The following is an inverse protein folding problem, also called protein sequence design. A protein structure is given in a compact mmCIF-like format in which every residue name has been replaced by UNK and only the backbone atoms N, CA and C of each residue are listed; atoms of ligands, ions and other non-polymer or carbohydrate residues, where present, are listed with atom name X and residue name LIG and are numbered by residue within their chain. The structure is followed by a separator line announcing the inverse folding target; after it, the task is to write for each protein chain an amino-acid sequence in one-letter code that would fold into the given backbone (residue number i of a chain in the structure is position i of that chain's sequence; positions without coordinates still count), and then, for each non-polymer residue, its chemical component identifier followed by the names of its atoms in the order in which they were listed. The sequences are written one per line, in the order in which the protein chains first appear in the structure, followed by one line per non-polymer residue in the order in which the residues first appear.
data_IF_132148146036
#
_entry.id   IF_132148146036
#
_cell.length_a   1.000
_cell.length_b   1.000
_cell.length_c   1.000
_cell.angle_alpha   90.00
_cell.angle_beta   90.00
_cell.angle_gamma   90.00
#
_symmetry.space_group_name_H-M   'P 1'
#
loop_
_entity.id
_entity.type
_entity.pdbx_description
1 polymer ?
#
# COMPACT_ATOMS: atom_id res chain seq x y z
N UNK A 1 -12.81 -89.30 18.33
CA UNK A 1 -12.29 -88.01 18.72
C UNK A 1 -11.03 -87.64 18.23
N UNK A 2 -11.44 -86.63 17.48
CA UNK A 2 -10.97 -85.35 16.57
C UNK A 2 -10.66 -83.60 17.86
N UNK A 3 -9.28 -83.41 17.69
CA UNK A 3 -8.68 -82.16 18.75
C UNK A 3 -9.14 -81.10 18.20
N UNK A 4 -9.19 -80.04 18.87
CA UNK A 4 -10.07 -79.13 18.99
C UNK A 4 -8.93 -77.82 17.64
N UNK A 5 -10.13 -77.51 17.34
CA UNK A 5 -9.10 -76.15 16.38
C UNK A 5 -8.40 -74.85 17.28
N UNK A 6 -7.35 -74.45 17.33
CA UNK A 6 -6.88 -73.61 17.38
C UNK A 6 -7.17 -72.67 16.76
N UNK A 7 -8.19 -71.31 16.98
CA UNK A 7 -8.09 -70.01 16.40
C UNK A 7 -7.42 -69.25 16.55
N UNK A 8 -6.31 -68.76 15.72
CA UNK A 8 -4.94 -67.63 15.23
C UNK A 8 -6.26 -66.41 15.71
N UNK A 9 -5.84 -65.45 16.66
CA UNK A 9 -6.43 -64.44 16.39
C UNK A 9 -5.75 -63.21 15.59
N UNK A 10 -6.20 -63.04 14.71
CA UNK A 10 -5.21 -62.07 14.01
C UNK A 10 -5.20 -60.60 14.61
N UNK A 11 -4.47 -59.88 15.63
CA UNK A 11 -3.80 -59.07 16.26
C UNK A 11 -4.02 -57.89 14.52
N UNK A 12 -4.82 -57.19 14.58
CA UNK A 12 -4.72 -55.40 13.59
C UNK A 12 -3.70 -54.93 13.83
N UNK A 13 -2.74 -55.15 13.41
CA UNK A 13 -1.60 -53.84 13.49
C UNK A 13 -2.56 -52.67 12.68
N UNK A 14 -3.23 -51.58 13.72
CA UNK A 14 -3.43 -50.30 13.16
C UNK A 14 -2.21 -49.28 13.36
N UNK A 15 -1.25 -49.39 12.71
CA UNK A 15 -0.49 -48.55 12.74
C UNK A 15 -0.84 -46.76 12.20
N UNK A 16 -1.12 -45.78 13.14
CA UNK A 16 -0.98 -44.45 13.34
C UNK A 16 -0.22 -44.31 12.44
N UNK A 17 -0.25 -43.70 11.38
CA UNK A 17 0.33 -43.00 10.57
C UNK A 17 0.11 -41.60 10.55
N UNK A 18 0.76 -41.06 11.43
CA UNK A 18 -0.18 -39.50 11.69
C UNK A 18 1.02 -38.82 12.69
N UNK A 19 2.10 -38.80 12.26
CA UNK A 19 3.35 -37.68 12.44
C UNK A 19 4.12 -37.64 11.39
N UNK A 20 4.12 -37.03 10.30
CA UNK A 20 4.91 -36.31 9.56
C UNK A 20 4.36 -35.10 8.62
N UNK A 21 3.56 -33.92 9.38
CA UNK A 21 4.14 -32.69 9.04
C UNK A 21 4.50 -31.66 9.93
N UNK A 22 5.45 -32.61 9.52
CA UNK A 22 6.86 -31.37 9.55
C UNK A 22 7.01 -30.11 9.08
N UNK A 23 5.83 -29.50 10.13
CA UNK A 23 6.62 -27.68 9.71
C UNK A 23 7.18 -27.36 9.48
N UNK A 24 6.87 -27.02 7.86
CA UNK A 24 8.23 -25.69 6.70
C UNK A 24 6.72 -24.60 7.22
N UNK A 25 7.23 -24.06 8.41
CA UNK A 25 6.60 -22.27 8.71
C UNK A 25 7.08 -21.55 7.69
N UNK A 26 6.75 -21.28 6.24
CA UNK A 26 6.69 -20.53 6.05
C UNK A 26 6.72 -19.09 6.40
N UNK A 27 7.55 -18.39 6.82
CA UNK A 27 6.89 -17.14 7.23
C UNK A 27 5.83 -16.66 6.56
N UNK A 28 4.79 -16.59 6.85
CA UNK A 28 3.77 -15.61 5.77
C UNK A 28 3.91 -14.31 6.10
N UNK A 29 4.70 -13.69 5.25
CA UNK A 29 5.03 -12.26 5.02
C UNK A 29 3.48 -11.50 4.42
N UNK A 30 3.10 -10.53 5.19
CA UNK A 30 1.70 -10.08 5.17
C UNK A 30 1.76 -8.83 3.40
N UNK A 31 1.11 -9.43 2.35
CA UNK A 31 1.40 -8.26 1.35
C UNK A 31 0.97 -7.06 1.58
N UNK A 32 1.98 -6.24 0.53
CA UNK A 32 2.14 -4.92 0.95
C UNK A 32 -0.18 -4.57 0.69
N UNK A 33 -0.41 -3.34 1.56
CA UNK A 33 -1.68 -2.95 1.22
C UNK A 33 -1.75 -2.12 0.61
N UNK A 34 -2.27 -1.85 -0.44
CA UNK A 34 -2.78 -1.09 -1.82
C UNK A 34 -3.67 -0.21 -1.55
N UNK A 35 -4.18 1.10 -1.61
CA UNK A 35 -5.59 1.91 -1.22
C UNK A 35 -5.27 2.18 -2.46
N UNK A 36 -6.51 2.53 -3.36
CA UNK A 36 -7.16 3.06 -4.25
C UNK A 36 -8.52 4.05 -4.55
N UNK A 37 -8.65 5.14 -5.35
CA UNK A 37 -9.93 5.57 -5.45
C UNK A 37 -9.75 7.07 -6.16
N UNK A 38 -10.58 6.85 -6.73
CA UNK A 38 -10.37 7.77 -8.46
C UNK A 38 -11.93 7.92 -8.05
N UNK A 39 -12.15 10.13 -8.91
CA UNK A 39 -13.06 10.48 -9.11
C UNK A 39 -12.77 10.95 -10.83
N UNK A 40 -13.61 10.75 -11.73
CA UNK A 40 -13.56 10.82 -12.74
C UNK A 40 -13.53 12.47 -13.07
N UNK A 41 -12.62 13.05 -13.80
CA UNK A 41 -12.74 14.25 -14.48
C UNK A 41 -13.84 14.92 -15.34
N UNK A 42 -13.94 16.10 -14.82
CA UNK A 42 -15.05 17.00 -15.80
C UNK A 42 -14.40 17.32 -16.96
N UNK A 43 -13.09 17.60 -17.07
CA UNK A 43 -12.39 18.20 -18.01
C UNK A 43 -11.95 18.96 -17.92
N UNK A 44 -10.68 19.73 -18.16
CA UNK A 44 -9.34 20.67 -18.36
C UNK A 44 -9.48 21.92 -17.98
N UNK A 45 -11.46 22.10 -17.94
CA UNK A 45 -11.25 23.45 -17.15
C UNK A 45 -12.41 23.19 -15.79
N UNK A 46 -12.46 22.47 -15.50
CA UNK A 46 -13.17 22.14 -14.46
C UNK A 46 -12.87 21.13 -13.13
N UNK A 47 -12.29 22.01 -12.40
CA UNK A 47 -11.88 21.83 -10.88
C UNK A 47 -12.83 20.97 -10.11
N UNK A 48 -13.06 19.71 -9.48
CA UNK A 48 -14.12 18.49 -8.67
C UNK A 48 -14.21 19.87 -7.90
N UNK A 49 -15.46 19.90 -7.47
CA UNK A 49 -16.39 20.70 -6.36
C UNK A 49 -15.83 19.41 -4.77
N UNK A 50 -15.85 18.16 -5.10
CA UNK A 50 -15.65 17.08 -4.16
C UNK A 50 -15.06 15.97 -4.14
N UNK A 51 -14.32 15.02 -3.86
CA UNK A 51 -13.70 14.00 -4.63
C UNK A 51 -14.22 12.62 -3.70
N UNK A 52 -14.98 12.15 -3.41
CA UNK A 52 -15.33 11.40 -2.32
C UNK A 52 -15.03 10.00 -2.20
N UNK A 53 -15.09 9.53 -4.05
CA UNK A 53 -13.75 7.86 -3.96
C UNK A 53 -12.29 7.99 -3.32
N UNK A 54 -11.47 9.17 -3.80
CA UNK A 54 -10.34 9.29 -3.16
C UNK A 54 -10.42 9.39 -2.12
N UNK A 55 -10.92 10.06 -1.24
CA UNK A 55 -11.15 10.70 -0.26
C UNK A 55 -11.26 9.36 0.60
N UNK A 56 -12.15 8.34 0.40
CA UNK A 56 -12.69 7.11 0.80
C UNK A 56 -11.53 6.12 0.89
N UNK A 57 -10.51 6.62 -0.06
CA UNK A 57 -9.38 5.82 -0.12
C UNK A 57 -8.34 6.21 1.02
N UNK A 58 -7.98 7.24 0.73
CA UNK A 58 -6.96 8.65 1.73
C UNK A 58 -7.66 7.69 3.02
N UNK A 59 -9.38 7.91 3.33
CA UNK A 59 -9.37 7.68 4.99
C UNK A 59 -8.74 5.69 5.27
N UNK A 60 -9.23 5.34 3.98
CA UNK A 60 -9.00 3.81 4.30
C UNK A 60 -7.36 3.87 4.59
N UNK A 61 -6.58 4.16 3.64
CA UNK A 61 -5.10 4.15 4.14
C UNK A 61 -4.84 4.96 5.11
N UNK A 62 -5.22 5.85 5.80
CA UNK A 62 -5.21 6.67 7.08
C UNK A 62 -5.14 5.24 8.53
N UNK A 63 -6.48 5.05 8.02
CA UNK A 63 -7.15 3.80 9.06
C UNK A 63 -5.90 3.01 9.23
N UNK A 64 -5.60 2.41 8.19
CA UNK A 64 -4.48 0.74 8.36
C UNK A 64 -3.12 1.78 8.92
N UNK A 65 -2.67 2.95 8.65
CA UNK A 65 -1.91 3.58 9.72
C UNK A 65 -2.11 3.77 11.11
N UNK A 66 -3.13 3.68 11.81
CA UNK A 66 -3.65 3.70 13.05
C UNK A 66 -2.45 3.05 13.79
N UNK A 67 -1.68 4.05 14.59
CA UNK A 67 -1.02 4.01 15.40
C UNK A 67 0.60 3.63 14.86
N UNK A 68 0.28 3.85 14.03
CA UNK A 68 2.19 4.91 13.41
C UNK A 68 2.20 6.09 13.22
N UNK A 69 3.56 6.77 13.26
CA UNK A 69 3.73 7.81 12.68
C UNK A 69 3.08 8.58 11.53
N UNK A 70 2.31 9.82 11.47
CA UNK A 70 2.21 9.85 10.11
C UNK A 70 2.27 11.50 9.85
N UNK A 71 2.94 11.47 9.01
CA UNK A 71 2.68 13.01 8.37
C UNK A 71 2.41 13.55 7.06
N UNK A 72 2.14 14.98 6.79
CA UNK A 72 1.44 15.23 5.55
C UNK A 72 2.30 16.57 5.04
N UNK A 73 2.53 16.46 3.71
CA UNK A 73 3.02 17.38 3.02
C UNK A 73 1.78 17.90 2.11
N UNK A 74 0.89 19.36 1.97
CA UNK A 74 0.39 19.75 1.20
C UNK A 74 0.70 20.83 0.41
N UNK A 75 2.35 21.25 0.40
CA UNK A 75 3.11 21.85 -0.37
C UNK A 75 2.72 23.83 -0.04
N UNK A 76 2.24 23.93 0.92
CA UNK A 76 1.68 25.21 1.23
C UNK A 76 2.45 26.15 1.93
N UNK A 77 3.70 25.64 2.74
CA UNK A 77 4.75 25.87 3.11
C UNK A 77 5.84 26.60 2.43
N UNK A 78 5.90 26.21 0.46
CA UNK A 78 6.89 26.44 -0.57
C UNK A 78 6.62 27.62 -1.15
N UNK A 79 7.20 28.01 -1.21
CA UNK A 79 7.23 29.36 -2.42
C UNK A 79 6.82 28.11 -4.00
N UNK A 80 5.88 29.20 -4.91
CA UNK A 80 5.22 28.52 -5.90
C UNK A 80 5.59 29.58 -7.10
N UNK A 81 5.57 29.06 -7.76
CA UNK A 81 5.62 29.90 -9.23
C UNK A 81 4.49 29.45 -10.70
N UNK A 82 4.24 30.51 -11.63
CA UNK A 82 2.93 30.54 -12.14
C UNK A 82 3.98 29.70 -13.36
N UNK A 83 5.49 29.61 -13.67
CA UNK A 83 6.01 29.00 -14.56
C UNK A 83 7.16 28.09 -14.74
N UNK A 84 6.60 27.00 -15.42
CA UNK A 84 7.65 25.39 -14.98
C UNK A 84 9.13 26.03 -15.10
N UNK A 85 10.01 26.08 -13.68
CA UNK A 85 11.17 25.95 -13.64
C UNK A 85 11.45 24.27 -12.72
N UNK A 86 11.98 23.84 -13.90
CA UNK A 86 12.56 22.23 -13.44
C UNK A 86 13.94 22.40 -12.07
N UNK A 87 13.24 21.75 -11.05
CA UNK A 87 13.85 21.79 -9.94
C UNK A 87 13.97 20.45 -9.02
N UNK A 88 14.82 20.51 -7.77
CA UNK A 88 14.83 19.73 -7.07
C UNK A 88 13.71 20.12 -5.84
N UNK A 89 13.27 19.93 -5.44
CA UNK A 89 12.30 20.48 -4.35
C UNK A 89 12.66 19.37 -2.97
N UNK A 90 13.07 19.64 -1.66
CA UNK A 90 12.63 19.09 -0.66
C UNK A 90 11.92 19.77 -0.01
N UNK A 91 10.88 18.40 0.85
CA UNK A 91 9.96 18.64 1.59
C UNK A 91 10.40 18.22 3.10
N UNK A 92 9.67 19.07 3.96
CA UNK A 92 9.93 18.10 5.48
C UNK A 92 8.82 18.03 6.24
N UNK A 93 8.99 16.54 6.57
CA UNK A 93 7.41 15.78 7.34
C UNK A 93 7.92 16.18 8.81
N UNK A 94 8.50 16.89 9.19
CA UNK A 94 8.80 17.49 10.90
C UNK A 94 9.56 16.55 11.00
N UNK A 95 9.41 16.09 12.58
CA UNK A 95 9.99 14.58 12.88
C UNK A 95 9.82 13.80 12.29
N UNK A 96 9.54 13.31 11.34
CA UNK A 96 9.62 12.55 10.24
C UNK A 96 11.17 12.25 10.01
N UNK A 97 11.50 13.11 9.36
CA UNK A 97 11.97 13.15 8.37
C UNK A 97 11.62 14.10 7.14
N UNK A 98 12.66 14.31 6.12
CA UNK A 98 12.87 15.14 4.93
C UNK A 98 12.70 14.60 3.79
N UNK A 99 12.01 14.70 2.47
CA UNK A 99 12.47 13.83 1.26
C UNK A 99 12.34 14.84 0.39
N UNK A 100 13.36 14.30 -0.69
CA UNK A 100 13.76 14.96 -2.05
C UNK A 100 13.07 14.72 -3.57
N UNK A 101 12.39 15.84 -4.11
CA UNK A 101 11.33 15.27 -4.95
C UNK A 101 12.59 15.71 -6.28
N UNK A 102 13.43 15.19 -7.30
CA UNK A 102 14.14 15.56 -8.18
C UNK A 102 13.59 16.47 -9.07
N UNK A 103 12.71 16.88 -9.49
CA UNK A 103 12.05 17.22 -10.69
C UNK A 103 10.54 17.90 -10.21
N UNK A 104 10.61 18.91 -11.04
CA UNK A 104 8.97 19.63 -10.64
C UNK A 104 8.85 21.13 -9.97
N UNK A 105 7.93 21.30 -9.85
CA UNK A 105 7.47 22.82 -8.86
C UNK A 105 6.23 22.83 -7.96
N UNK A 106 6.54 23.82 -7.21
CA UNK A 106 5.58 23.94 -6.64
C UNK A 106 4.39 25.32 -7.51
N UNK A 107 2.76 24.92 -7.44
CA UNK A 107 2.34 26.20 -8.05
C UNK A 107 0.97 25.99 -7.68
N UNK A 108 0.45 27.51 -7.48
CA UNK A 108 -1.44 28.08 -7.27
C UNK A 108 -1.72 28.20 -8.61
N UNK A 109 -1.83 27.96 -9.59
CA UNK A 109 -2.10 28.31 -10.85
C UNK A 109 -2.79 26.74 -11.44
N UNK A 110 -4.14 26.92 -11.33
CA UNK A 110 -5.32 25.62 -12.20
C UNK A 110 -5.18 25.92 -13.27
N UNK A 111 -4.37 24.42 -14.00
CA UNK A 111 -4.60 25.10 -16.01
C UNK A 111 -3.92 23.38 -15.96
N UNK A 112 -5.13 23.45 -17.15
CA UNK A 112 -5.37 22.07 -18.03
C UNK A 112 -5.61 20.61 -16.76
N UNK A 113 -6.68 20.92 -16.55
CA UNK A 113 -7.00 19.82 -15.13
C UNK A 113 -6.34 19.99 -14.35
N UNK A 114 -5.11 20.31 -13.85
CA UNK A 114 -4.72 20.17 -12.54
C UNK A 114 -4.85 21.75 -11.84
N UNK A 115 -5.12 20.82 -10.08
CA UNK A 115 -5.30 21.82 -9.33
C UNK A 115 -5.36 21.14 -8.38
N UNK A 116 -5.18 22.26 -7.00
CA UNK A 116 -4.89 21.80 -5.33
C UNK A 116 -6.03 21.38 -5.00
N UNK A 117 -5.76 19.85 -3.99
CA UNK A 117 -7.07 19.13 -3.46
C UNK A 117 -7.03 19.63 -2.18
N UNK A 118 -6.03 20.50 -1.50
CA UNK A 118 -6.41 20.57 -0.12
C UNK A 118 -6.11 22.51 -0.33
N UNK A 119 -5.76 23.24 0.29
CA UNK A 119 -5.56 24.16 0.49
C UNK A 119 -5.39 25.27 -1.01
N UNK A 120 -4.41 25.68 -1.18
CA UNK A 120 -4.42 26.18 -2.39
C UNK A 120 -2.73 26.20 -3.72
N UNK A 121 -1.92 25.26 -3.11
CA UNK A 121 -1.09 25.01 -3.81
C UNK A 121 -0.30 23.52 -3.65
N UNK A 122 -0.25 22.96 -5.03
CA UNK A 122 0.30 21.74 -5.26
C UNK A 122 1.57 21.54 -6.02
N UNK A 123 1.55 20.49 -6.39
CA UNK A 123 2.88 19.93 -6.58
C UNK A 123 3.05 19.56 -8.05
N UNK A 124 3.49 19.92 -9.21
CA UNK A 124 3.08 19.58 -10.65
C UNK A 124 4.69 19.08 -11.07
N UNK A 125 4.84 18.54 -12.07
CA UNK A 125 5.77 17.70 -13.25
C UNK A 125 5.40 17.19 -14.08
N UNK A 126 6.09 17.08 -15.01
CA UNK A 126 6.10 16.63 -16.49
C UNK A 126 5.85 15.03 -16.14
N UNK A 127 5.19 14.26 -16.59
CA UNK A 127 4.98 12.75 -16.76
C UNK A 127 6.41 11.92 -17.18
N UNK A 128 7.03 12.59 -17.41
CA UNK A 128 8.76 11.93 -16.98
C UNK A 128 8.25 10.97 -16.38
N UNK A 129 9.50 9.73 -15.89
CA UNK A 129 10.00 9.30 -14.45
C UNK A 129 10.26 10.25 -13.63
N UNK A 130 10.31 10.30 -12.52
CA UNK A 130 11.03 10.99 -11.75
C UNK A 130 10.72 10.07 -9.96
N UNK A 131 11.51 11.07 -8.97
CA UNK A 131 11.61 10.21 -8.20
C UNK A 131 11.85 10.94 -6.80
N UNK A 132 11.12 10.04 -5.99
CA UNK A 132 11.01 10.99 -4.47
C UNK A 132 12.18 10.00 -3.28
N UNK A 133 13.02 11.15 -2.65
CA UNK A 133 13.91 10.03 -1.61
C UNK A 133 13.74 10.37 -0.38
N UNK A 134 12.94 9.43 0.67
CA UNK A 134 13.14 9.72 1.52
C UNK A 134 14.66 9.88 2.76
N UNK A 135 14.55 10.66 4.22
CA UNK A 135 15.85 10.76 4.83
C UNK A 135 16.06 9.41 5.93
N UNK A 136 14.74 8.85 5.81
CA UNK A 136 14.66 7.88 6.47
C UNK A 136 13.43 6.36 6.13
N UNK A 137 13.74 5.50 6.26
CA UNK A 137 13.15 4.24 6.02
C UNK A 137 11.46 4.59 5.94
N UNK A 138 10.58 4.12 5.76
CA UNK A 138 9.01 4.53 5.09
C UNK A 138 8.46 3.14 5.42
N UNK A 139 7.08 2.96 6.24
CA UNK A 139 6.31 1.31 6.00
C UNK A 139 5.31 2.01 5.00
N UNK A 140 5.03 3.65 4.87
CA UNK A 140 3.74 3.62 3.87
C UNK A 140 4.18 5.30 3.05
N UNK A 141 3.36 5.19 2.21
CA UNK A 141 3.38 6.65 1.33
C UNK A 141 1.91 6.60 0.79
N UNK A 142 1.74 7.90 0.49
CA UNK A 142 0.50 8.38 -0.02
C UNK A 142 0.36 9.26 -0.98
N UNK A 143 -0.63 10.08 -1.49
CA UNK A 143 -0.92 11.16 -2.36
C UNK A 143 -1.81 10.80 -3.02
N UNK A 144 -2.61 12.53 -3.20
CA UNK A 144 -3.54 12.72 -4.65
C UNK A 144 -2.53 13.14 -5.91
N UNK A 145 -2.92 12.26 -6.82
CA UNK A 145 -2.84 12.84 -7.98
C UNK A 145 -3.85 13.27 -8.72
N UNK A 146 -3.63 14.17 -9.86
CA UNK A 146 -4.67 15.26 -10.92
C UNK A 146 -4.28 15.40 -12.04
N UNK A 147 -5.58 15.02 -12.64
CA UNK A 147 -5.45 15.23 -13.61
C UNK A 147 -4.62 13.91 -14.56
N UNK A 148 -4.69 12.38 -14.10
CA UNK A 148 -4.01 11.18 -14.55
C UNK A 148 -5.26 10.41 -15.36
N UNK A 149 -4.61 10.49 -17.09
CA UNK A 149 -5.06 9.57 -17.26
C UNK A 149 -5.91 9.33 -18.81
N UNK A 150 -5.85 10.74 -19.16
CA UNK A 150 -6.34 11.44 -20.63
C UNK A 150 -5.07 11.37 -21.71
N UNK A 151 -3.74 11.23 -21.54
CA UNK A 151 -2.96 10.60 -22.38
C UNK A 151 -2.40 9.37 -22.62
N UNK A 152 -3.36 8.52 -22.52
CA UNK A 152 -3.40 7.00 -22.96
C UNK A 152 -2.06 6.30 -21.77
N UNK A 153 -1.29 7.07 -20.87
CA UNK A 153 -0.49 6.54 -19.94
C UNK A 153 -0.25 5.75 -19.12
N UNK A 154 -0.02 4.85 -18.39
CA UNK A 154 -0.12 4.41 -17.46
C UNK A 154 0.91 5.00 -15.76
N UNK A 155 0.42 5.15 -14.56
CA UNK A 155 1.31 5.70 -13.64
C UNK A 155 1.82 4.29 -12.89
N UNK A 156 3.29 4.15 -12.57
CA UNK A 156 3.74 3.19 -12.47
C UNK A 156 5.28 3.65 -11.28
N UNK A 157 4.69 3.15 -10.39
CA UNK A 157 5.84 2.93 -9.09
C UNK A 157 6.99 1.99 -8.99
N UNK A 158 8.02 2.10 -8.65
CA UNK A 158 8.61 1.20 -8.52
C UNK A 158 9.43 1.73 -6.88
N UNK A 159 9.17 1.11 -6.04
CA UNK A 159 9.95 1.40 -4.49
C UNK A 159 11.58 0.92 -4.32
N UNK A 160 12.35 1.30 -3.36
CA UNK A 160 13.60 0.93 -3.27
C UNK A 160 14.00 -0.59 -2.51
N UNK A 161 12.85 -0.71 -2.10
CA UNK A 161 12.67 -2.66 -1.36
C UNK A 161 12.56 -3.62 -3.04
N UNK A 162 12.58 -3.23 -4.38
CA UNK A 162 11.97 -3.66 -5.46
C UNK A 162 10.91 -3.69 -6.07
N UNK A 163 9.62 -3.36 -4.94
CA UNK A 163 8.21 -3.65 -5.37
C UNK A 163 7.79 -2.78 -6.21
N UNK A 164 7.37 -2.99 -7.65
CA UNK A 164 6.51 -2.40 -8.62
C UNK A 164 4.50 -2.55 -8.24
N UNK A 165 4.40 -1.48 -8.42
CA UNK A 165 3.08 -1.35 -8.35
C UNK A 165 2.78 -0.53 -9.98
N UNK A 166 1.51 -0.70 -10.45
CA UNK A 166 0.61 0.12 -11.21
C UNK A 166 -0.72 0.88 -10.77
N UNK A 167 -0.64 2.13 -11.14
CA UNK A 167 -1.67 2.62 -10.29
C UNK A 167 -2.99 2.54 -11.59
N UNK A 168 -4.04 1.95 -10.84
CA UNK A 168 -5.62 1.46 -11.62
C UNK A 168 -6.39 2.34 -11.79
N UNK A 169 -6.25 3.44 -12.34
CA UNK A 169 -6.51 4.58 -12.71
C UNK A 169 -7.44 4.37 -14.13
N UNK A 170 -8.77 5.12 -14.63
CA UNK A 170 -9.28 4.84 -15.78
C UNK A 170 -7.97 5.97 -16.82
N UNK A 171 -8.18 5.22 -18.13
CA UNK A 171 -7.67 5.87 -19.22
C UNK A 171 -8.67 6.59 -20.55
N UNK A 172 -7.86 7.50 -20.72
CA UNK A 172 -8.59 8.02 -21.74
C UNK A 172 -9.55 8.91 -21.07
N UNK A 173 -9.18 9.36 -19.76
CA UNK A 173 -10.09 10.54 -19.14
C UNK A 173 -10.12 11.65 -19.92
N UNK A 174 -11.44 12.28 -20.02
CA UNK A 174 -11.83 13.61 -20.27
C UNK A 174 -10.48 14.98 -19.04
N UNK A 175 -10.17 14.79 -18.45
CA UNK A 175 -8.64 15.34 -17.70
C UNK A 175 -9.44 16.18 -16.39
N UNK A 176 -8.60 16.25 -15.62
CA UNK A 176 -9.15 17.14 -14.23
C UNK A 176 -9.44 15.60 -13.07
N UNK A 177 -9.28 14.90 -13.55
CA UNK A 177 -9.64 13.47 -12.68
C UNK A 177 -8.68 13.63 -11.21
N UNK A 178 -9.54 13.04 -9.92
CA UNK A 178 -8.55 13.80 -8.44
C UNK A 178 -8.63 11.78 -8.13
N UNK A 179 -7.70 11.12 -8.00
CA UNK A 179 -7.33 9.92 -7.46
C UNK A 179 -6.30 9.83 -6.17
N UNK A 180 -6.66 9.08 -5.23
CA UNK A 180 -5.88 8.89 -4.30
C UNK A 180 -5.08 7.50 -4.17
N UNK A 181 -3.68 7.41 -4.25
CA UNK A 181 -3.26 6.42 -4.34
C UNK A 181 -1.89 5.88 -2.92
N UNK A 182 -2.48 5.18 -2.05
CA UNK A 182 -1.80 4.84 -0.81
C UNK A 182 -0.76 3.41 -0.95
N UNK A 183 0.36 2.81 -0.40
CA UNK A 183 0.80 1.89 -0.24
C UNK A 183 1.21 1.55 1.24
N UNK A 184 1.09 0.62 1.97
CA UNK A 184 1.68 0.15 3.44
C UNK A 184 2.21 -0.84 3.29
N UNK A 185 3.58 -1.20 3.90
CA UNK A 185 4.27 -2.16 4.00
C UNK A 185 5.40 -2.06 5.32
N UNK A 186 5.05 -2.80 6.59
CA UNK A 186 5.64 -2.54 7.33
C UNK A 186 6.18 -3.75 7.74
N UNK A 187 6.79 -4.81 6.60
CA UNK A 187 7.98 -5.96 6.13
C UNK A 187 9.02 -5.55 5.85
N UNK A 188 8.94 -4.51 4.85
CA UNK A 188 9.69 -3.87 3.85
C UNK A 188 9.35 -2.73 3.63
N UNK A 189 10.26 -2.06 4.50
CA UNK A 189 10.56 -0.52 4.53
C UNK A 189 11.20 -0.03 3.37
N UNK A 190 11.11 1.36 3.05
CA UNK A 190 11.74 1.67 1.58
C UNK A 190 12.08 3.67 1.87
N UNK A 191 12.81 3.49 0.91
CA UNK A 191 13.82 5.04 0.98
C UNK A 191 13.55 5.61 0.17
N UNK A 192 12.53 5.18 -0.92
CA UNK A 192 12.82 6.15 -2.27
C UNK A 192 11.31 5.58 -2.79
N UNK A 193 10.93 6.04 -3.64
CA UNK A 193 9.89 5.99 -4.61
C UNK A 193 9.99 6.46 -6.20
N UNK A 194 10.61 5.90 -7.09
CA UNK A 194 10.18 6.19 -8.28
C UNK A 194 9.08 6.04 -9.33
N UNK A 195 8.63 6.73 -9.73
CA UNK A 195 7.53 7.45 -10.34
C UNK A 195 7.77 7.01 -11.76
N UNK A 196 6.69 6.01 -12.71
CA UNK A 196 7.00 6.02 -14.23
C UNK A 196 5.88 6.27 -14.68
N UNK A 197 5.52 6.23 -16.11
CA UNK A 197 4.84 6.36 -17.24
C UNK A 197 4.74 5.53 -17.99
N UNK A 198 4.08 4.90 -18.49
CA UNK A 198 3.75 4.19 -19.95
C UNK A 198 4.21 4.93 -20.66
N UNK A 199 3.49 6.14 -21.22
CA UNK A 199 3.58 7.38 -21.80
C UNK A 199 4.23 8.35 -21.76
N UNK A 200 5.27 7.70 -20.89
CA UNK A 200 6.15 9.17 -20.64
C UNK A 200 6.52 10.29 -21.17
N UNK A 201 6.36 11.77 -20.66
CA UNK A 201 6.74 13.00 -21.32
C UNK A 201 5.57 13.18 -22.21
N UNK A 202 4.75 12.84 -22.69
CA UNK A 202 3.10 13.41 -23.62
C UNK A 202 2.43 14.28 -22.57
N UNK A 203 2.88 14.68 -21.02
CA UNK A 203 1.61 15.02 -20.12
C UNK A 203 2.49 15.90 -18.66
N UNK A 204 1.61 16.26 -18.46
CA UNK A 204 1.68 17.06 -16.94
C UNK A 204 0.81 16.64 -15.76
N UNK A 205 1.65 15.76 -14.79
CA UNK A 205 0.55 15.84 -13.63
C UNK A 205 0.63 16.47 -12.46
N UNK A 206 -0.69 16.67 -11.80
CA UNK A 206 -0.66 17.86 -10.39
C UNK A 206 -0.49 16.46 -9.75
N UNK A 207 0.54 16.61 -8.37
CA UNK A 207 0.29 15.79 -6.90
C UNK A 207 -0.14 16.75 -5.67
N UNK A 208 -0.56 16.66 -4.59
CA UNK A 208 -0.87 17.11 -4.07
C UNK A 208 -1.24 15.63 -2.30
N UNK A 209 -0.63 16.81 -1.23
CA UNK A 209 -0.99 15.86 -0.17
C UNK A 209 0.22 14.81 0.15
N UNK A 210 0.99 14.69 0.01
CA UNK A 210 2.05 13.90 0.31
C UNK A 210 1.72 13.38 1.42
N UNK A 211 1.49 11.88 1.62
CA UNK A 211 1.49 11.79 3.34
C UNK A 211 2.49 10.70 3.36
N UNK A 212 3.15 10.54 4.33
CA UNK A 212 4.23 9.54 4.97
C UNK A 212 3.95 8.82 5.84
N UNK A 213 4.55 7.53 6.65
CA UNK A 213 4.16 6.70 7.76
C UNK A 213 5.14 6.02 8.17
N UNK A 214 6.09 6.35 9.33
CA UNK A 214 6.81 5.39 9.93
C UNK A 214 6.46 4.64 11.15
N UNK A 215 7.41 3.74 11.45
CA UNK A 215 7.15 2.71 12.56
C UNK A 215 6.81 3.75 14.12
N UNK A 216 5.32 3.41 14.38
CA UNK A 216 5.15 3.80 15.72
C UNK A 216 5.40 3.50 16.53
N UNK A 217 5.23 3.85 18.01
CA UNK A 217 5.40 2.85 19.48
C UNK A 217 4.65 1.63 19.66
N UNK A 218 3.51 2.02 18.64
CA UNK A 218 2.38 0.54 18.93
C UNK A 218 2.68 -0.14 17.74
N UNK A 219 3.87 -0.64 17.70
CA UNK A 219 4.62 -2.15 16.13
C UNK A 219 3.30 -2.78 16.91
N UNK A 220 1.91 -2.90 16.76
CA UNK A 220 1.45 -4.60 16.39
C UNK A 220 0.69 -4.25 15.07
N UNK A 221 1.92 -5.12 15.07
CA UNK A 221 1.47 -5.42 13.19
C UNK A 221 0.89 -7.02 13.43
N UNK A 222 -0.79 -6.47 12.55
CA UNK A 222 -1.57 -7.75 13.18
C UNK A 222 -0.37 -9.49 12.28
N UNK A 223 -0.63 -10.05 13.84
CA UNK A 223 0.11 -11.13 14.11
C UNK A 223 -0.44 -12.03 12.87
N UNK A 224 -0.11 -12.37 11.89
CA UNK A 224 -0.73 -13.24 10.59
C UNK A 224 -1.53 -13.96 11.15
N UNK A 225 -2.70 -14.24 10.11
CA UNK A 225 -4.02 -15.09 10.96
C UNK A 225 -3.20 -16.39 10.87
N UNK A 226 -1.89 -17.06 10.75
CA UNK A 226 -1.23 -17.97 10.93
C UNK A 226 -1.33 -18.53 11.97
N UNK A 227 -1.06 -17.51 13.05
CA UNK A 227 -0.66 -18.00 14.48
C UNK A 227 -1.97 -18.16 15.17
N UNK A 228 -3.40 -17.24 14.87
CA UNK A 228 -4.45 -17.35 15.19
C UNK A 228 -5.27 -19.03 14.54
N UNK A 229 -4.65 -19.34 13.30
CA UNK A 229 -4.93 -20.83 13.05
C UNK A 229 -3.78 -21.74 13.28
N UNK A 230 -2.76 -21.58 13.80
CA UNK A 230 -2.02 -22.48 14.73
C UNK A 230 -2.56 -22.72 16.08
N UNK A 231 -3.09 -21.57 16.54
CA UNK A 231 -3.99 -21.80 17.97
C UNK A 231 -4.71 -22.54 17.81
N UNK A 232 -5.99 -22.28 16.92
CA UNK A 232 -6.57 -22.59 16.48
C UNK A 232 -6.73 -24.66 16.14
N UNK A 233 -5.64 -24.59 15.61
CA UNK A 233 -5.08 -26.15 15.16
C UNK A 233 -4.61 -27.18 16.85
N UNK A 234 -3.82 -26.35 17.52
CA UNK A 234 -3.06 -26.94 18.55
C UNK A 234 -4.54 -27.04 19.62
N UNK A 235 -5.43 -26.47 19.42
CA UNK A 235 -6.65 -26.16 20.43
C UNK A 235 -7.89 -27.53 19.88
N UNK A 236 -7.68 -27.96 18.80
CA UNK A 236 -8.51 -29.04 18.10
C UNK A 236 -8.43 -30.29 18.45
N UNK A 237 -6.47 -30.21 18.21
CA UNK A 237 -5.67 -30.96 18.47
C UNK A 237 -5.96 -31.52 20.24
N UNK A 238 -5.87 -30.85 21.33
CA UNK A 238 -6.15 -30.98 22.74
C UNK A 238 -7.23 -31.14 22.90
N UNK A 239 -8.51 -30.90 22.52
CA UNK A 239 -9.73 -31.43 22.60
C UNK A 239 -10.16 -32.55 22.04
N UNK A 240 -9.62 -32.81 20.84
CA UNK A 240 -9.54 -34.38 20.51
C UNK A 240 -8.48 -35.14 21.29
N UNK A 241 -7.39 -34.74 22.27
CA UNK A 241 -7.22 -35.89 23.16
C UNK A 241 -8.14 -36.35 24.14
N UNK A 242 -9.10 -35.28 24.84
CA UNK A 242 -9.77 -35.61 25.77
C UNK A 242 -10.78 -36.65 25.90
N UNK A 243 -11.50 -36.69 24.43
CA UNK A 243 -12.80 -37.52 24.11
C UNK A 243 -12.69 -39.22 24.40
N UNK A 244 -11.01 -39.12 24.33
CA UNK A 244 -10.43 -40.83 24.00
C UNK A 244 -10.25 -41.15 25.68
N UNK A 245 -9.75 -40.32 26.30
CA UNK A 245 -9.71 -40.91 27.45
C UNK A 245 -10.55 -40.74 29.03
N UNK A 246 -11.43 -40.50 28.08
CA UNK A 246 -13.31 -40.75 29.03
C UNK A 246 -13.71 -42.04 29.04
N UNK A 247 -13.26 -42.66 27.55
CA UNK A 247 -13.75 -43.80 26.86
C UNK A 247 -12.90 -45.50 27.46
N UNK A 248 -12.19 -45.17 28.66
CA UNK A 248 -11.79 -46.42 28.91
C UNK A 248 -11.98 -46.75 30.63
#
# INVERSE_FOLDING_TARGET
MRPPQQEITLKTFTTLAAATALLTSASAYAAPLVFFGEDEGLGETIALSSTPNADAARNAFLAALSGQNVATEDFESHPYTTSFTPGTLNVDFGALGTATLNQGYVTNDPYAGRYATSGAQFWETYSSSFTINFSSAVIGFGFYGIDIGDFLGTVTLTLSNGSEFTVPHSIDNPGGSVLYWGIVDTETPFTSVTFGNTNAGADWFGFDDFTIATAGPGNRIPEPATLALLGLGLAALGAGRRGKLSRA
#
